data_IF_670885031206
#
_entry.id   IF_670885031206
#
_cell.length_a   1.000
_cell.length_b   1.000
_cell.length_c   1.000
_cell.angle_alpha   90.00
_cell.angle_beta   90.00
_cell.angle_gamma   90.00
#
_symmetry.space_group_name_H-M   'P 1'
#
loop_
_entity.id
_entity.type
_entity.pdbx_description
1 polymer ?
#
# COMPACT_ATOMS: atom_id res chain seq x y z
N UNK A 1 3.94 48.06 -55.31
CA UNK A 1 4.60 46.94 -55.28
C UNK A 1 5.71 47.24 -53.86
N UNK A 2 4.93 46.66 -52.65
CA UNK A 2 5.86 46.89 -51.58
C UNK A 2 5.91 45.22 -50.93
N UNK A 3 7.02 44.96 -50.94
CA UNK A 3 6.60 43.32 -49.81
C UNK A 3 6.46 43.00 -48.87
N UNK A 4 5.61 42.25 -48.64
CA UNK A 4 5.36 41.96 -47.36
C UNK A 4 6.37 41.33 -46.65
N UNK A 5 7.44 41.71 -45.70
CA UNK A 5 7.32 40.64 -44.58
C UNK A 5 6.45 40.01 -43.64
N UNK A 6 6.52 38.32 -43.95
CA UNK A 6 6.17 37.51 -42.97
C UNK A 6 6.61 37.67 -41.74
N UNK A 7 6.30 38.06 -40.49
CA UNK A 7 7.16 37.98 -39.19
C UNK A 7 6.66 36.15 -38.77
N UNK A 8 8.14 35.32 -38.42
CA UNK A 8 8.09 33.97 -38.28
C UNK A 8 8.19 34.40 -36.50
N UNK A 9 6.62 34.44 -35.83
CA UNK A 9 7.00 33.96 -34.52
C UNK A 9 7.91 32.90 -33.70
N UNK A 10 9.11 33.24 -33.37
CA UNK A 10 9.70 31.52 -32.33
C UNK A 10 8.56 31.79 -31.31
N UNK A 11 7.55 29.97 -31.69
CA UNK A 11 7.24 29.78 -30.49
C UNK A 11 8.58 28.86 -29.60
N UNK A 12 9.30 29.47 -28.08
CA UNK A 12 9.80 28.40 -27.53
C UNK A 12 9.13 27.78 -26.68
N UNK A 13 8.83 26.42 -27.39
CA UNK A 13 8.55 25.52 -26.82
C UNK A 13 9.49 24.59 -25.61
N UNK A 14 9.19 24.96 -24.01
CA UNK A 14 10.06 24.69 -23.22
C UNK A 14 9.38 23.20 -23.23
N UNK A 15 10.48 22.45 -23.47
CA UNK A 15 10.15 21.48 -22.90
C UNK A 15 10.89 20.99 -21.25
N UNK A 16 9.96 21.14 -20.65
CA UNK A 16 10.16 20.34 -19.24
C UNK A 16 10.63 19.27 -19.06
N UNK A 17 12.13 19.12 -19.34
CA UNK A 17 13.17 17.73 -18.72
C UNK A 17 12.14 17.02 -17.43
N UNK A 18 11.37 16.30 -17.67
CA UNK A 18 10.73 15.15 -16.82
C UNK A 18 11.75 14.82 -16.33
N UNK A 19 12.41 15.33 -14.78
CA UNK A 19 12.98 14.53 -13.35
C UNK A 19 12.98 13.17 -14.19
N UNK A 20 14.68 12.63 -14.19
CA UNK A 20 14.88 10.96 -14.64
C UNK A 20 13.70 10.67 -13.61
N UNK A 21 13.13 9.72 -13.77
CA UNK A 21 12.48 8.93 -12.96
C UNK A 21 13.12 8.22 -11.95
N UNK A 22 13.47 8.41 -10.93
CA UNK A 22 14.91 7.84 -9.95
C UNK A 22 13.82 6.26 -9.55
N UNK A 23 14.64 4.97 -10.27
CA UNK A 23 14.33 3.83 -10.29
C UNK A 23 14.60 3.13 -8.61
N UNK A 24 14.12 2.58 -8.68
CA UNK A 24 14.16 1.62 -7.30
C UNK A 24 15.38 0.88 -7.50
N UNK A 25 16.05 0.36 -6.35
CA UNK A 25 17.52 -0.34 -6.67
C UNK A 25 17.51 -2.17 -6.01
N UNK A 26 15.79 -2.04 -5.54
CA UNK A 26 15.45 -3.26 -5.09
C UNK A 26 15.87 -4.41 -6.27
N UNK A 27 15.94 -5.34 -6.30
CA UNK A 27 15.83 -6.51 -7.00
C UNK A 27 14.73 -7.91 -6.54
N UNK A 28 13.94 -7.44 -6.85
CA UNK A 28 12.76 -9.25 -6.78
C UNK A 28 13.76 -10.35 -6.91
N UNK A 29 14.25 -11.19 -6.07
CA UNK A 29 14.86 -12.19 -6.66
C UNK A 29 14.02 -13.69 -6.65
N UNK A 30 13.13 -13.55 -5.92
CA UNK A 30 11.76 -14.95 -5.33
C UNK A 30 10.76 -14.36 -6.80
N UNK A 31 9.90 -15.95 -6.55
CA UNK A 31 9.08 -15.76 -8.28
C UNK A 31 7.73 -15.13 -7.31
N UNK A 32 7.80 -13.94 -8.25
CA UNK A 32 6.21 -13.01 -7.36
C UNK A 32 4.90 -14.21 -7.91
N UNK A 33 4.08 -14.23 -6.55
CA UNK A 33 2.80 -14.95 -6.71
C UNK A 33 1.30 -14.22 -6.84
N UNK A 34 1.75 -13.09 -6.42
CA UNK A 34 0.20 -11.79 -6.71
C UNK A 34 1.80 -10.36 -6.89
N UNK A 35 1.13 -9.35 -8.28
CA UNK A 35 2.07 -8.59 -8.33
C UNK A 35 0.69 -7.55 -8.25
N UNK A 36 1.32 -6.48 -7.77
CA UNK A 36 0.33 -5.55 -7.12
C UNK A 36 1.09 -3.75 -7.48
N UNK A 37 2.17 -4.13 -7.96
CA UNK A 37 3.02 -2.71 -8.59
C UNK A 37 2.50 -2.41 -9.59
N UNK A 38 1.80 -0.80 -9.35
CA UNK A 38 1.62 0.02 -10.92
C UNK A 38 2.03 0.19 -11.76
N UNK A 39 2.03 -0.52 -12.88
CA UNK A 39 2.62 -0.07 -14.53
C UNK A 39 2.90 1.22 -14.33
N UNK A 40 3.91 2.02 -15.14
CA UNK A 40 4.30 3.42 -15.31
C UNK A 40 2.83 4.00 -16.30
N UNK A 41 2.44 2.95 -17.15
CA UNK A 41 1.48 3.48 -18.04
C UNK A 41 -0.15 3.27 -17.62
N UNK A 42 -0.37 2.78 -16.61
CA UNK A 42 -1.46 2.48 -15.87
C UNK A 42 -2.24 4.13 -15.60
N UNK A 43 -3.63 4.20 -16.37
CA UNK A 43 -4.24 5.41 -16.10
C UNK A 43 -5.21 5.36 -14.43
N UNK A 44 -5.94 6.24 -14.08
CA UNK A 44 -6.48 6.34 -13.03
C UNK A 44 -7.82 5.05 -13.41
N UNK A 45 -8.65 5.74 -14.37
CA UNK A 45 -9.49 4.81 -14.40
C UNK A 45 -9.04 3.20 -15.01
N UNK A 46 -8.06 2.97 -15.11
CA UNK A 46 -7.52 1.32 -14.97
C UNK A 46 -8.35 0.82 -13.61
N UNK A 47 -8.13 1.33 -12.81
CA UNK A 47 -8.20 0.63 -11.71
C UNK A 47 -10.18 0.55 -11.50
N UNK A 48 -10.50 0.86 -12.30
CA UNK A 48 -12.02 0.86 -12.41
C UNK A 48 -12.41 -0.09 -13.15
N UNK A 49 -11.64 -1.14 -13.67
CA UNK A 49 -12.01 -2.04 -14.20
C UNK A 49 -11.19 -3.27 -14.18
N UNK A 50 -11.67 -4.39 -13.89
CA UNK A 50 -11.28 -5.48 -13.52
C UNK A 50 -10.41 -6.11 -14.74
N UNK A 51 -10.64 -5.50 -16.05
CA UNK A 51 -9.71 -6.21 -17.38
C UNK A 51 -8.58 -5.25 -17.31
N UNK A 52 -8.07 -4.18 -16.73
CA UNK A 52 -7.07 -2.94 -16.28
C UNK A 52 -6.58 -2.68 -15.33
N UNK A 53 -7.00 -2.84 -14.18
CA UNK A 53 -6.52 -2.63 -12.69
C UNK A 53 -5.66 -3.83 -12.62
N UNK A 54 -4.59 -3.40 -11.52
CA UNK A 54 -3.73 -4.79 -11.17
C UNK A 54 -4.48 -4.75 -9.46
N UNK A 55 -5.71 -4.38 -9.10
CA UNK A 55 -6.42 -4.53 -8.27
C UNK A 55 -8.14 -4.92 -8.54
N UNK A 56 -8.50 -5.64 -7.58
CA UNK A 56 -9.81 -5.51 -7.65
C UNK A 56 -10.89 -4.49 -7.65
N UNK A 57 -11.41 -3.93 -8.49
CA UNK A 57 -12.02 -2.81 -8.50
C UNK A 57 -13.17 -2.83 -7.82
N UNK A 58 -14.23 -3.29 -6.90
CA UNK A 58 -15.16 -3.36 -7.01
C UNK A 58 -15.15 -3.39 -4.86
N UNK A 59 -13.73 -3.87 -4.44
CA UNK A 59 -13.05 -4.17 -3.00
C UNK A 59 -12.79 -3.50 -2.14
N UNK A 60 -13.76 -3.07 -1.26
CA UNK A 60 -13.51 -2.34 0.20
C UNK A 60 -13.25 -0.86 -0.15
N UNK A 61 -13.95 0.36 -1.13
CA UNK A 61 -14.45 1.00 -1.15
C UNK A 61 -15.88 1.62 -0.67
N UNK A 62 -16.03 2.88 -0.42
CA UNK A 62 -17.22 3.71 -0.41
C UNK A 62 -17.68 3.74 -1.97
N UNK A 63 -19.07 4.19 -1.82
CA UNK A 63 -19.54 4.48 -3.13
C UNK A 63 -18.77 5.17 -4.26
N UNK A 64 -17.69 5.92 -3.58
CA UNK A 64 -16.83 6.77 -5.03
C UNK A 64 -15.91 5.24 -5.36
N UNK A 65 -15.60 5.90 -6.76
CA UNK A 65 -14.78 4.51 -7.73
C UNK A 65 -13.40 4.93 -7.18
N UNK A 66 -12.00 4.18 -7.10
CA UNK A 66 -11.04 4.67 -7.11
C UNK A 66 -10.09 5.43 -8.14
N UNK A 67 -10.72 5.91 -9.29
CA UNK A 67 -10.31 6.63 -9.80
C UNK A 67 -10.81 8.27 -9.30
N UNK A 68 -11.08 7.72 -7.88
CA UNK A 68 -12.08 9.10 -7.70
C UNK A 68 -11.13 9.15 -6.53
N UNK A 69 -10.38 7.99 -5.72
CA UNK A 69 -10.14 8.15 -4.51
C UNK A 69 -8.39 7.55 -4.39
N UNK A 70 -7.65 7.49 -5.47
CA UNK A 70 -6.37 7.32 -5.90
C UNK A 70 -5.69 8.39 -6.41
N UNK A 71 -4.45 8.46 -5.80
CA UNK A 71 -3.55 9.59 -7.31
C UNK A 71 -2.16 9.20 -7.43
N UNK A 72 -1.64 9.41 -8.35
CA UNK A 72 -0.32 9.57 -8.81
C UNK A 72 0.44 10.40 -8.34
N UNK A 73 1.38 10.61 -7.08
CA UNK A 73 2.14 11.16 -6.26
C UNK A 73 3.49 11.51 -7.43
N UNK A 74 4.06 12.72 -7.06
CA UNK A 74 5.39 12.83 -7.16
C UNK A 74 6.20 12.93 -7.41
N UNK A 75 6.64 11.58 -6.55
CA UNK A 75 7.62 11.03 -5.83
C UNK A 75 8.71 9.86 -6.39
N UNK A 76 10.40 9.76 -5.71
CA UNK A 76 10.64 9.20 -6.42
C UNK A 76 9.93 7.47 -6.04
N UNK A 77 10.55 6.58 -7.20
CA UNK A 77 9.92 5.41 -7.13
C UNK A 77 10.69 4.66 -5.81
N UNK A 78 9.46 3.67 -5.42
CA UNK A 78 9.59 2.95 -3.94
C UNK A 78 10.92 1.54 -4.64
N UNK A 79 11.69 1.38 -3.36
CA UNK A 79 12.68 0.51 -3.49
C UNK A 79 12.39 -0.81 -4.17
N UNK A 80 11.66 -1.67 -4.57
CA UNK A 80 11.26 -1.90 -5.54
C UNK A 80 10.46 -1.68 -6.63
N UNK A 81 10.34 -0.68 -7.21
CA UNK A 81 9.70 -0.12 -8.15
C UNK A 81 10.68 0.35 -9.22
N UNK A 82 11.46 -0.30 -10.33
CA UNK A 82 12.06 0.05 -11.46
C UNK A 82 11.26 0.95 -12.13
N UNK A 83 11.95 0.87 -13.74
CA UNK A 83 10.79 2.27 -14.63
C UNK A 83 9.79 1.63 -15.00
N UNK A 84 9.65 0.39 -14.69
CA UNK A 84 8.32 -0.02 -15.01
C UNK A 84 7.24 0.21 -14.48
N UNK A 85 7.49 0.90 -12.74
CA UNK A 85 6.38 0.64 -12.32
C UNK A 85 6.43 2.34 -11.68
N UNK A 86 5.23 2.57 -10.91
CA UNK A 86 5.06 4.09 -10.20
C UNK A 86 4.59 3.65 -8.69
N UNK A 87 4.41 4.53 -8.17
CA UNK A 87 3.64 4.39 -6.62
C UNK A 87 2.46 5.72 -7.03
N UNK A 88 1.56 4.64 -5.79
CA UNK A 88 -0.02 5.25 -6.03
C UNK A 88 -0.20 5.91 -4.90
N UNK A 89 -1.23 6.96 -4.35
CA UNK A 89 -1.18 7.37 -3.23
C UNK A 89 -2.95 6.62 -3.04
N UNK A 90 -3.53 5.78 -1.72
CA UNK A 90 -4.77 5.84 -1.42
C UNK A 90 -5.44 7.31 -0.35
N UNK A 91 -6.39 7.68 -1.14
CA UNK A 91 -6.99 8.29 0.17
C UNK A 91 -8.38 8.25 0.90
N UNK A 92 -8.33 8.12 2.00
CA UNK A 92 -9.63 8.51 2.12
C UNK A 92 -10.46 10.01 3.05
N UNK A 93 -11.34 10.12 2.96
CA UNK A 93 -12.25 11.17 2.36
C UNK A 93 -13.53 10.95 3.75
N UNK A 94 -14.38 11.63 3.67
CA UNK A 94 -15.92 11.43 4.50
C UNK A 94 -16.75 10.87 3.87
N UNK A 95 -16.49 10.42 2.24
CA UNK A 95 -17.22 9.06 1.60
C UNK A 95 -16.71 7.79 1.74
N UNK A 96 -15.89 7.41 2.49
CA UNK A 96 -15.07 6.74 2.35
C UNK A 96 -15.66 5.44 3.33
N UNK A 97 -16.82 5.24 3.27
CA UNK A 97 -17.43 4.18 4.16
C UNK A 97 -18.13 2.56 3.12
N UNK A 98 -17.62 1.46 3.49
CA UNK A 98 -17.51 0.44 3.19
C UNK A 98 -18.54 0.00 4.24
N UNK A 99 -19.68 -0.85 2.93
CA UNK A 99 -20.55 -1.85 4.00
C UNK A 99 -21.80 -1.09 5.10
N UNK A 100 -22.03 0.24 4.94
CA UNK A 100 -22.32 0.98 6.15
C UNK A 100 -21.98 1.11 7.43
N UNK A 101 -20.21 0.90 6.92
CA UNK A 101 -19.75 0.77 8.93
C UNK A 101 -19.41 2.57 8.59
N UNK A 102 -20.50 3.15 9.33
CA UNK A 102 -19.82 4.59 9.51
C UNK A 102 -19.09 4.67 10.38
N UNK A 103 -18.31 4.04 11.43
CA UNK A 103 -17.60 4.21 12.44
C UNK A 103 -16.09 4.12 12.01
N UNK A 104 -15.96 3.95 10.51
CA UNK A 104 -14.58 3.89 10.07
C UNK A 104 -14.40 4.36 8.90
N UNK A 105 -13.11 4.78 8.38
CA UNK A 105 -13.42 5.62 7.03
C UNK A 105 -12.09 4.51 6.49
N UNK A 106 -12.35 3.78 4.95
CA UNK A 106 -11.21 2.94 4.83
C UNK A 106 -11.64 2.74 3.31
N UNK A 107 -10.58 2.47 3.01
CA UNK A 107 -10.15 1.89 1.77
C UNK A 107 -9.28 1.06 1.25
N UNK A 108 -9.32 -0.08 0.41
CA UNK A 108 -8.43 -1.21 0.56
C UNK A 108 -8.02 -2.02 -0.67
N UNK A 109 -6.96 -2.15 -1.23
CA UNK A 109 -6.57 -2.55 -3.40
C UNK A 109 -5.98 -3.85 -2.72
N UNK A 110 -7.08 -4.94 -3.13
CA UNK A 110 -7.08 -6.37 -3.10
C UNK A 110 -6.04 -6.51 -4.23
N UNK A 111 -5.06 -7.07 -3.93
CA UNK A 111 -4.02 -7.55 -5.33
C UNK A 111 -5.22 -8.21 -6.39
N UNK A 112 -5.14 -7.99 -7.87
CA UNK A 112 -5.99 -8.78 -9.02
C UNK A 112 -5.37 -10.56 -8.89
N UNK A 113 -6.41 -11.26 -8.76
CA UNK A 113 -6.13 -13.08 -9.00
C UNK A 113 -5.86 -13.37 -7.34
N UNK A 114 -6.22 -12.76 -6.68
CA UNK A 114 -6.14 -12.89 -4.85
C UNK A 114 -7.88 -13.23 -4.42
N UNK A 115 -7.94 -14.85 -4.15
CA UNK A 115 -9.11 -15.44 -3.89
C UNK A 115 -9.09 -15.59 -2.09
N UNK A 116 -10.44 -15.14 -1.64
CA UNK A 116 -10.71 -15.31 -0.28
C UNK A 116 -10.36 -16.84 -0.14
N UNK A 117 -10.14 -18.06 -0.72
CA UNK A 117 -10.35 -19.28 -0.35
C UNK A 117 -9.65 -19.94 -1.21
N UNK A 118 -8.25 -20.63 -0.80
CA UNK A 118 -7.48 -21.27 -1.54
C UNK A 118 -6.82 -20.44 -2.81
N UNK A 119 -7.20 -18.97 -2.51
CA UNK A 119 -6.09 -18.41 -3.48
C UNK A 119 -4.73 -17.93 -2.97
N UNK A 120 -3.72 -17.49 -3.81
CA UNK A 120 -2.45 -17.22 -3.16
C UNK A 120 -2.15 -16.46 -1.96
N UNK A 121 -2.96 -15.31 -1.36
CA UNK A 121 -3.04 -14.72 -0.37
C UNK A 121 -3.76 -15.38 0.73
N UNK A 122 -4.46 -16.58 0.77
CA UNK A 122 -4.67 -17.43 1.68
C UNK A 122 -3.92 -18.65 2.44
N UNK A 123 -2.87 -18.76 1.26
CA UNK A 123 -1.85 -19.80 1.47
C UNK A 123 -0.85 -18.34 2.07
N UNK A 124 -0.35 -17.31 1.94
CA UNK A 124 -0.10 -16.54 2.44
C UNK A 124 -0.44 -15.10 3.81
N UNK A 125 -1.47 -16.04 4.30
CA UNK A 125 -2.62 -14.79 5.11
C UNK A 125 -2.17 -13.59 5.35
N UNK A 126 -2.13 -12.50 4.81
CA UNK A 126 -2.26 -11.15 5.30
C UNK A 126 -3.66 -10.36 5.12
N UNK A 127 -4.56 -10.57 5.98
CA UNK A 127 -5.35 -9.28 7.23
C UNK A 127 -5.38 -9.89 8.35
N UNK A 128 -4.56 -9.01 8.74
CA UNK A 128 -4.52 -8.49 10.26
C UNK A 128 -4.05 -7.28 10.85
N UNK A 129 -4.21 -6.27 10.30
CA UNK A 129 -3.84 -4.56 10.39
C UNK A 129 -2.16 -4.45 10.58
N UNK A 130 -1.75 -5.41 9.70
CA UNK A 130 -0.28 -5.90 9.94
C UNK A 130 0.89 -4.53 10.25
N UNK A 131 0.40 -3.50 9.84
CA UNK A 131 0.42 -2.22 9.98
C UNK A 131 -0.44 -1.11 10.76
N UNK A 132 0.25 -0.95 11.46
CA UNK A 132 -0.96 -0.03 12.52
C UNK A 132 -0.24 1.42 12.86
N UNK A 133 -0.60 2.66 12.16
CA UNK A 133 -0.12 4.06 13.12
C UNK A 133 -1.09 4.65 13.89
N UNK A 134 -0.64 5.42 14.93
CA UNK A 134 -1.37 5.91 16.14
C UNK A 134 -1.67 4.52 17.35
N UNK A 135 -2.30 5.34 18.16
CA UNK A 135 -2.72 4.73 19.22
C UNK A 135 -3.70 3.32 18.96
N UNK A 136 -3.07 2.38 19.45
CA UNK A 136 -4.44 0.98 19.19
C UNK A 136 -5.22 1.30 20.26
N UNK A 137 -6.70 0.84 19.84
CA UNK A 137 -7.83 1.36 20.40
C UNK A 137 -7.37 0.66 22.06
N UNK A 138 -7.82 0.68 23.49
CA UNK A 138 -7.90 -0.07 24.44
C UNK A 138 -6.30 -0.39 24.63
N UNK A 139 -5.24 0.07 24.11
CA UNK A 139 -3.96 -0.30 24.66
C UNK A 139 -3.52 1.12 24.67
N UNK A 140 -2.14 1.32 25.70
CA UNK A 140 -0.92 2.22 25.32
C UNK A 140 -0.34 1.70 24.58
N UNK A 141 0.69 3.40 23.77
CA UNK A 141 1.74 2.77 23.05
C UNK A 141 1.72 4.10 22.27
N UNK A 142 2.90 4.44 21.74
CA UNK A 142 3.11 5.39 21.01
C UNK A 142 2.59 5.40 19.69
N UNK A 143 1.71 6.72 19.37
CA UNK A 143 1.12 6.92 18.34
C UNK A 143 2.29 7.11 17.07
N UNK A 144 3.29 7.85 17.35
CA UNK A 144 4.13 8.09 16.08
C UNK A 144 5.19 6.58 15.48
N UNK A 145 4.53 5.42 15.45
CA UNK A 145 4.96 4.68 14.83
C UNK A 145 4.40 4.16 14.37
N UNK A 146 5.12 2.90 13.28
CA UNK A 146 4.23 2.17 12.09
C UNK A 146 4.48 0.61 13.32
N UNK A 147 3.60 0.15 13.27
CA UNK A 147 3.36 -1.34 14.26
C UNK A 147 3.42 -2.55 13.29
N UNK A 148 4.14 -3.40 13.67
CA UNK A 148 3.29 -4.89 12.96
C UNK A 148 2.81 -5.56 14.25
N UNK A 149 0.95 -6.19 13.80
CA UNK A 149 0.64 -6.73 14.26
C UNK A 149 0.87 -8.55 13.90
N UNK A 150 0.87 -9.63 15.29
CA UNK A 150 -0.18 -10.61 14.69
C UNK A 150 -1.09 -10.82 14.96
N UNK A 151 -1.66 -12.07 14.77
CA UNK A 151 -3.07 -12.40 14.12
C UNK A 151 -4.12 -12.21 15.83
N UNK A 152 -3.26 -11.93 16.57
CA UNK A 152 -3.91 -12.13 18.04
C UNK A 152 -4.15 -10.24 18.29
N UNK A 153 -3.95 -9.63 17.33
CA UNK A 153 -3.43 -8.37 17.38
C UNK A 153 -2.46 -8.01 18.38
N UNK A 154 -1.26 -8.67 18.58
CA UNK A 154 -0.77 -8.31 19.63
C UNK A 154 0.85 -7.86 18.41
N UNK A 155 1.37 -6.34 19.11
CA UNK A 155 2.72 -5.92 18.13
C UNK A 155 3.48 -6.86 18.31
N UNK A 156 4.36 -6.93 17.02
CA UNK A 156 5.39 -8.11 17.31
C UNK A 156 6.59 -7.39 17.04
N UNK A 157 6.77 -6.22 16.72
CA UNK A 157 7.95 -5.04 16.11
C UNK A 157 7.08 -3.73 15.89
N UNK A 158 8.19 -2.26 16.06
CA UNK A 158 7.21 -1.40 15.63
C UNK A 158 8.33 0.02 15.41
N UNK A 159 8.57 1.04 14.49
CA UNK A 159 9.52 1.69 13.95
C UNK A 159 9.01 2.96 14.04
N UNK A 160 9.46 4.48 14.54
CA UNK A 160 9.18 5.45 14.17
C UNK A 160 8.61 5.68 12.64
N UNK A 161 7.82 6.92 12.59
CA UNK A 161 7.20 7.10 11.34
C UNK A 161 8.17 8.61 10.65
N UNK A 162 8.46 7.97 9.43
CA UNK A 162 9.87 8.85 8.93
C UNK A 162 8.76 9.73 8.00
N UNK A 163 8.77 10.58 7.74
CA UNK A 163 8.34 11.95 6.85
C UNK A 163 8.73 12.16 5.66
N UNK A 164 10.03 11.84 5.58
CA UNK A 164 11.23 12.32 4.70
C UNK A 164 11.68 10.96 3.18
N UNK A 165 11.64 9.58 3.82
CA UNK A 165 12.12 8.91 3.26
C UNK A 165 11.17 7.87 3.17
N UNK A 166 11.23 6.62 1.81
CA UNK A 166 10.10 5.79 1.94
C UNK A 166 10.69 4.75 3.07
N UNK A 167 9.83 4.07 3.88
CA UNK A 167 9.73 2.86 4.51
C UNK A 167 9.08 1.61 4.38
N UNK A 168 10.45 0.66 4.22
CA UNK A 168 10.00 -0.53 3.36
C UNK A 168 9.55 -1.76 4.44
N UNK A 169 8.77 -2.59 3.93
CA UNK A 169 8.05 -3.40 4.88
C UNK A 169 8.53 -4.92 4.51
N UNK A 170 8.51 -5.94 4.95
CA UNK A 170 8.11 -7.42 4.65
C UNK A 170 7.89 -8.03 5.67
N UNK A 171 6.98 -9.32 6.08
CA UNK A 171 6.61 -10.17 6.50
C UNK A 171 7.19 -11.09 5.73
N UNK A 172 7.58 -12.31 6.72
CA UNK A 172 7.89 -13.73 6.15
C UNK A 172 6.80 -14.51 7.07
N UNK A 173 5.54 -15.26 6.54
CA UNK A 173 5.01 -16.35 7.09
C UNK A 173 4.99 -17.76 7.01
N UNK A 174 6.38 -18.50 7.77
CA UNK A 174 6.05 -19.58 7.33
C UNK A 174 5.04 -20.82 8.28
N UNK A 175 4.40 -20.88 7.37
CA UNK A 175 2.98 -21.97 7.53
C UNK A 175 3.31 -23.28 8.47
N UNK A 176 4.48 -23.78 7.57
CA UNK A 176 5.09 -25.13 8.09
C UNK A 176 5.44 -24.78 9.42
N UNK A 177 6.34 -23.80 9.84
CA UNK A 177 6.99 -24.04 11.23
C UNK A 177 5.85 -22.73 11.85
N UNK A 178 4.59 -22.41 11.50
CA UNK A 178 3.98 -21.28 12.18
C UNK A 178 4.64 -20.38 12.51
N UNK A 179 5.10 -19.83 12.01
CA UNK A 179 6.26 -18.52 12.51
C UNK A 179 6.14 -17.07 11.30
N UNK A 180 6.19 -15.97 12.00
CA UNK A 180 6.39 -14.54 11.42
C UNK A 180 7.76 -14.43 11.82
N UNK A 181 8.67 -13.65 10.63
CA UNK A 181 9.25 -12.97 10.83
C UNK A 181 9.57 -11.30 9.70
N UNK A 182 9.70 -10.21 10.56
CA UNK A 182 9.48 -9.14 10.23
C UNK A 182 10.86 -8.41 9.50
N UNK A 183 10.98 -7.55 7.95
CA UNK A 183 11.90 -6.99 8.01
C UNK A 183 11.74 -5.44 7.50
N UNK A 184 13.16 -4.65 7.63
CA UNK A 184 12.76 -2.84 7.43
C UNK A 184 14.00 -2.53 6.86
N UNK A 185 13.65 -1.47 6.11
CA UNK A 185 14.77 -0.64 5.65
C UNK A 185 14.06 0.70 5.50
N UNK A 186 15.18 1.84 5.32
CA UNK A 186 14.53 3.10 4.88
C UNK A 186 15.03 3.23 3.46
N UNK A 187 14.71 4.10 3.03
CA UNK A 187 14.63 4.61 1.41
C UNK A 187 15.57 3.64 0.36
N UNK A 188 16.32 3.55 0.48
CA UNK A 188 16.69 2.36 -1.11
C UNK A 188 17.98 1.46 -0.32
N UNK A 189 17.93 1.31 1.24
CA UNK A 189 18.81 0.47 1.86
C UNK A 189 17.89 -1.00 1.64
N UNK A 190 18.65 -2.18 1.54
CA UNK A 190 17.85 -3.46 1.55
C UNK A 190 17.91 -3.90 2.72
N UNK A 191 16.65 -4.52 2.69
CA UNK A 191 15.94 -4.96 3.83
C UNK A 191 16.72 -5.64 4.62
N UNK A 192 16.64 -5.28 5.96
CA UNK A 192 17.07 -6.64 7.35
C UNK A 192 16.19 -6.78 8.16
N UNK A 193 16.56 -8.32 8.36
CA UNK A 193 15.60 -8.79 9.25
C UNK A 193 15.77 -8.51 10.86
N UNK A 194 14.31 -7.69 11.27
CA UNK A 194 14.26 -6.81 12.72
C UNK A 194 13.54 -7.49 13.37
N UNK A 195 13.12 -8.79 13.30
CA UNK A 195 13.30 -9.75 13.97
C UNK A 195 14.02 -10.95 13.69
N UNK A 196 13.80 -12.17 15.16
CA UNK A 196 14.36 -13.31 15.00
C UNK A 196 13.03 -13.50 14.36
N UNK A 197 12.71 -15.26 13.86
CA UNK A 197 10.96 -15.92 13.35
C UNK A 197 10.39 -16.01 14.90
N UNK A 198 9.10 -15.62 14.85
CA UNK A 198 8.76 -15.29 15.91
C UNK A 198 7.47 -16.00 15.70
N UNK A 199 6.91 -16.94 17.22
CA UNK A 199 5.92 -17.89 16.86
C UNK A 199 4.80 -17.47 16.51
N UNK A 200 3.48 -17.75 15.57
CA UNK A 200 2.54 -16.82 15.27
C UNK A 200 1.54 -17.98 14.48
N UNK A 201 0.45 -17.87 14.82
CA UNK A 201 -0.64 -18.83 14.31
C UNK A 201 -0.95 -18.53 12.97
N UNK A 202 -0.36 -18.93 12.07
CA UNK A 202 -0.88 -18.89 10.40
C UNK A 202 -1.51 -19.57 9.83
N UNK A 203 -2.33 -20.25 11.06
CA UNK A 203 -4.31 -20.60 10.39
C UNK A 203 -4.69 -19.72 10.11
N UNK A 204 -5.84 -20.44 8.52
CA UNK A 204 -6.88 -19.23 8.88
C UNK A 204 -6.77 -19.00 7.02
N UNK A 205 -7.80 -18.21 6.55
CA UNK A 205 -7.79 -17.92 5.29
C UNK A 205 -7.92 -16.24 5.18
N UNK A 206 -7.65 -15.88 4.52
CA UNK A 206 -7.61 -14.12 4.33
C UNK A 206 -6.94 -13.69 2.41
N UNK A 207 -7.27 -12.64 2.26
CA UNK A 207 -6.82 -11.73 1.28
C UNK A 207 -5.67 -10.57 1.51
N UNK A 208 -4.48 -10.70 0.68
CA UNK A 208 -3.24 -9.63 0.69
C UNK A 208 -4.80 -7.82 0.41
N UNK A 209 -4.28 -7.39 1.64
CA UNK A 209 -4.79 -6.01 1.26
C UNK A 209 -3.77 -5.14 1.55
N UNK A 210 -3.96 -4.08 0.84
CA UNK A 210 -2.99 -2.78 1.03
C UNK A 210 -4.23 -1.26 1.16
N UNK A 211 -4.01 -0.59 1.87
CA UNK A 211 -4.63 0.59 2.11
C UNK A 211 -4.64 1.08 3.44
N UNK A 212 -5.62 2.09 3.73
CA UNK A 212 -5.95 2.62 5.14
C UNK A 212 -7.45 2.35 5.71
N UNK A 213 -7.38 2.20 7.06
CA UNK A 213 -8.61 2.06 7.65
C UNK A 213 -8.17 3.11 8.85
N UNK A 214 -8.89 4.13 9.24
CA UNK A 214 -9.00 5.13 10.40
C UNK A 214 -10.36 4.72 11.13
N UNK A 215 -10.00 4.51 12.21
CA UNK A 215 -10.95 3.76 13.14
C UNK A 215 -11.60 5.21 13.91
N UNK A 216 -12.97 5.40 14.23
CA UNK A 216 -13.09 6.24 15.38
C UNK A 216 -12.59 6.17 16.58
N UNK A 217 -13.01 7.61 17.54
CA UNK A 217 -12.73 7.38 18.84
C UNK A 217 -13.88 8.20 19.58
N UNK A 218 -13.77 7.64 20.92
CA UNK A 218 -15.03 7.64 21.70
C UNK A 218 -16.01 6.13 21.99
N UNK A 219 -15.46 6.02 21.71
CA UNK A 219 -16.58 4.15 20.89
C UNK A 219 -16.03 3.18 21.48
N UNK A 220 -16.78 2.04 22.12
CA UNK A 220 -16.56 0.84 22.15
C UNK A 220 -16.97 -0.08 20.64
N UNK A 221 -18.23 0.67 20.18
CA UNK A 221 -18.83 0.01 18.89
C UNK A 221 -18.23 0.98 17.51
N UNK A 222 -16.89 0.52 17.35
CA UNK A 222 -16.11 1.00 16.55
C UNK A 222 -16.29 0.84 15.06
N UNK A 223 -17.45 -0.34 14.57
CA UNK A 223 -17.87 -0.71 13.40
C UNK A 223 -19.03 0.76 13.16
N UNK A 224 -20.03 1.03 14.02
CA UNK A 224 -21.29 1.77 14.38
C UNK A 224 -21.28 2.91 14.20
N UNK A 225 -20.26 3.37 14.99
CA UNK A 225 -19.88 4.44 15.82
C UNK A 225 -18.68 5.37 16.25
N UNK A 226 -18.86 6.30 17.01
CA UNK A 226 -17.55 6.90 17.64
C UNK A 226 -17.74 8.77 16.77
N UNK A 227 -16.66 9.31 17.15
CA UNK A 227 -16.29 10.54 16.15
C UNK A 227 -15.38 10.25 15.85
N UNK A 228 -15.45 10.43 14.49
CA UNK A 228 -14.71 10.73 13.54
C UNK A 228 -14.70 12.18 13.12
N UNK A 229 -13.52 12.42 12.38
CA UNK A 229 -13.16 14.00 12.23
C UNK A 229 -13.88 14.14 10.68
N UNK A 230 -14.24 15.20 10.11
CA UNK A 230 -15.18 16.06 9.14
C UNK A 230 -14.68 16.66 8.05
N UNK A 231 -14.72 16.33 6.86
CA UNK A 231 -13.48 17.35 6.14
C UNK A 231 -12.36 16.84 6.04
N UNK A 232 -12.32 15.49 6.13
CA UNK A 232 -10.87 14.52 5.76
C UNK A 232 -10.20 14.44 4.86
N UNK A 233 -8.94 14.73 4.34
CA UNK A 233 -8.48 14.36 3.19
C UNK A 233 -7.30 13.52 3.34
N UNK A 234 -7.25 12.49 4.12
CA UNK A 234 -5.92 11.65 4.35
C UNK A 234 -5.56 10.80 3.72
N UNK A 235 -4.26 11.01 2.82
CA UNK A 235 -3.45 10.12 2.05
C UNK A 235 -2.65 9.20 2.34
N UNK A 236 -2.14 8.05 1.85
CA UNK A 236 -0.56 7.41 2.35
C UNK A 236 -0.50 7.01 0.87
N UNK A 237 1.03 6.95 0.46
CA UNK A 237 1.58 6.74 -0.65
C UNK A 237 1.88 5.15 -0.43
N UNK A 238 2.15 4.43 -1.69
CA UNK A 238 2.50 3.06 -1.47
C UNK A 238 2.93 2.49 -2.73
N UNK A 239 4.06 1.65 -2.76
CA UNK A 239 4.82 1.18 -4.03
C UNK A 239 5.46 -0.16 -3.80
N UNK A 240 5.89 -0.85 -4.49
CA UNK A 240 6.91 -1.92 -4.69
C UNK A 240 5.86 -3.03 -3.92
N UNK A 241 4.58 -3.20 -4.28
CA UNK A 241 3.35 -3.99 -3.65
C UNK A 241 3.48 -5.42 -4.41
N UNK A 242 4.06 -6.56 -3.69
CA UNK A 242 4.03 -7.70 -4.42
C UNK A 242 3.56 -8.89 -3.00
N UNK A 243 3.39 -10.00 -3.64
CA UNK A 243 3.48 -11.01 -2.67
C UNK A 243 4.49 -12.08 -3.55
N UNK A 244 5.39 -13.06 -2.72
CA UNK A 244 6.69 -13.47 -3.22
C UNK A 244 6.58 -14.94 -2.57
N UNK A 245 7.32 -15.81 -3.51
CA UNK A 245 7.53 -17.13 -2.80
C UNK A 245 8.49 -17.26 -2.05
N UNK A 246 8.62 -17.63 -0.83
CA UNK A 246 9.98 -17.49 -0.03
C UNK A 246 10.58 -19.00 0.12
N UNK A 247 9.73 -20.05 -0.28
CA UNK A 247 9.88 -21.66 -0.23
C UNK A 247 11.62 -21.09 -0.34
N UNK A 248 12.39 -22.21 0.01
CA UNK A 248 13.95 -22.56 -0.02
C UNK A 248 14.99 -21.61 0.83
N UNK A 249 14.05 -20.35 1.47
CA UNK A 249 14.47 -19.39 1.52
C UNK A 249 14.91 -18.10 1.22
N UNK A 250 14.28 -18.33 -0.17
CA UNK A 250 14.36 -16.85 -0.98
C UNK A 250 13.73 -15.72 -0.45
N UNK A 251 14.62 -14.39 -0.02
CA UNK A 251 13.38 -13.14 0.54
C UNK A 251 14.55 -11.92 -0.68
N UNK A 252 13.28 -11.25 -0.99
CA UNK A 252 14.38 -10.46 -1.93
C UNK A 252 14.44 -8.89 -1.01
N UNK A 253 15.35 -8.99 -0.86
CA UNK A 253 16.12 -7.89 0.37
C UNK A 253 16.73 -6.62 -0.37
#
# INVERSE_FOLDING_TARGET
MVPSALLFGLFASVAFARLPCQQGTGTVKCPIVLDGRVPVDTELFDFDSDATSPFNPDYIRGPEKFSETLLFPEVPNSRFDDERYKSVEVTINDQSIFQSQEGFRRIGLQIQGDENIGGPGTVGNVWHETSATGTIIGRPGNENTFKILNRQNIEVWSTPINHEDWQNFAVTLDFNKNTLQVYYSIGHAPLEAVTSPLSNNNAGQGQYQIGILKKPTGTDDVVNGGYQETGIDEGQIYGGIFLEDSTDGCVSL
#
